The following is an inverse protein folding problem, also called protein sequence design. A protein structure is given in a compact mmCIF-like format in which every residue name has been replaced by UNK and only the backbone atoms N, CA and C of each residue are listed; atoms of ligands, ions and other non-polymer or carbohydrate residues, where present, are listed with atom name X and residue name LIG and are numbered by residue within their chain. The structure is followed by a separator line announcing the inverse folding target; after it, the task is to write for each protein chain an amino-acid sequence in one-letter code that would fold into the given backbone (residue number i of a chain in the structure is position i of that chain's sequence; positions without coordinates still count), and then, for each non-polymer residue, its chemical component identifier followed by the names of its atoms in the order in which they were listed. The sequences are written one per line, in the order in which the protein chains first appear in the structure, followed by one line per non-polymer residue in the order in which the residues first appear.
data_IF_646737778406
#
_entry.id   IF_646737778406
#
_cell.length_a   1.000
_cell.length_b   1.000
_cell.length_c   1.000
_cell.angle_alpha   90.00
_cell.angle_beta   90.00
_cell.angle_gamma   90.00
#
_symmetry.space_group_name_H-M   'P 1'
#
loop_
_entity.id
_entity.type
_entity.pdbx_description
1 polymer ?
#
# COMPACT_ATOMS: atom_id res chain seq x y z
N UNK A 1 -18.53 -15.55 -31.41
CA UNK A 1 -17.54 -16.95 -30.57
C UNK A 1 -16.54 -16.37 -29.98
N UNK A 2 -17.12 -16.30 -28.44
CA UNK A 2 -16.27 -16.10 -26.94
C UNK A 2 -15.53 -14.65 -27.43
N UNK A 3 -16.54 -13.51 -26.33
CA UNK A 3 -16.01 -12.42 -25.75
C UNK A 3 -15.17 -12.56 -24.65
N UNK A 4 -14.18 -12.52 -24.17
CA UNK A 4 -12.79 -12.97 -23.20
C UNK A 4 -13.87 -12.44 -22.03
N UNK A 5 -14.08 -13.34 -21.04
CA UNK A 5 -14.50 -13.19 -20.08
C UNK A 5 -13.18 -12.16 -19.04
N UNK A 6 -13.78 -10.94 -19.11
CA UNK A 6 -13.49 -9.70 -18.12
C UNK A 6 -14.21 -9.17 -17.19
N UNK A 7 -14.84 -10.21 -16.10
CA UNK A 7 -15.49 -9.93 -15.31
C UNK A 7 -14.35 -9.40 -13.94
N UNK A 8 -14.03 -8.27 -13.70
CA UNK A 8 -14.16 -8.03 -12.32
C UNK A 8 -12.66 -8.32 -11.14
N UNK A 9 -11.54 -8.63 -11.82
CA UNK A 9 -10.47 -8.32 -11.16
C UNK A 9 -10.23 -6.96 -10.29
N UNK A 10 -11.09 -6.30 -9.73
CA UNK A 10 -10.93 -4.80 -8.99
C UNK A 10 -9.58 -5.32 -8.30
N UNK A 11 -8.93 -4.14 -8.52
CA UNK A 11 -7.67 -4.10 -7.75
C UNK A 11 -7.78 -3.94 -6.17
N UNK A 12 -7.73 -4.84 -5.73
CA UNK A 12 -7.95 -4.52 -3.90
C UNK A 12 -6.49 -4.26 -3.18
N UNK A 13 -6.14 -2.82 -3.03
CA UNK A 13 -4.71 -2.67 -1.85
C UNK A 13 -5.02 -3.92 -0.88
N UNK A 14 -5.93 -3.75 -0.50
CA UNK A 14 -5.63 -5.08 0.95
C UNK A 14 -5.65 -6.46 0.53
N UNK A 15 -6.23 -7.02 -0.33
CA UNK A 15 -6.26 -8.36 -1.02
C UNK A 15 -4.59 -8.79 -1.39
N UNK A 16 -4.08 -8.05 -2.08
CA UNK A 16 -2.34 -7.79 -2.72
C UNK A 16 -1.85 -7.62 -1.67
N UNK A 17 -2.09 -6.65 -0.66
CA UNK A 17 -1.02 -6.62 0.58
C UNK A 17 -1.19 -7.63 1.26
N UNK A 18 -2.27 -8.23 1.97
CA UNK A 18 -2.26 -9.42 2.21
C UNK A 18 -1.61 -10.89 1.82
N UNK A 19 -2.14 -11.08 0.63
CA UNK A 19 -1.50 -12.09 0.00
C UNK A 19 0.16 -12.38 -0.19
N UNK A 20 0.45 -10.76 -0.44
CA UNK A 20 1.87 -11.20 -0.50
C UNK A 20 2.82 -11.31 1.25
N UNK A 21 2.31 -10.68 2.34
CA UNK A 21 2.51 -10.38 3.34
C UNK A 21 2.61 -12.33 4.58
N UNK A 22 1.54 -12.41 3.92
CA UNK A 22 1.38 -13.81 4.84
C UNK A 22 2.31 -14.90 4.47
N UNK A 23 2.97 -15.93 5.58
CA UNK A 23 3.79 -16.82 5.54
C UNK A 23 2.92 -17.88 4.07
N UNK A 24 3.84 -18.22 3.30
CA UNK A 24 3.85 -19.09 2.40
C UNK A 24 5.14 -19.04 1.02
N UNK A 25 4.70 -19.43 0.13
CA UNK A 25 5.31 -19.38 -1.19
C UNK A 25 5.87 -17.86 -1.66
N UNK A 26 4.54 -16.92 -1.73
CA UNK A 26 4.71 -16.00 -2.59
C UNK A 26 5.15 -14.36 -1.45
N UNK A 27 5.37 -14.93 0.18
CA UNK A 27 5.74 -14.26 0.76
C UNK A 27 7.06 -13.53 0.19
N UNK A 28 6.76 -11.79 0.46
CA UNK A 28 8.08 -11.04 0.07
C UNK A 28 8.69 -10.83 0.97
N UNK A 29 9.91 -9.90 1.26
CA UNK A 29 10.22 -9.18 2.23
C UNK A 29 9.78 -7.99 2.38
N UNK A 30 10.22 -7.30 1.41
CA UNK A 30 9.66 -5.87 0.56
C UNK A 30 8.40 -5.82 -0.28
N UNK A 31 7.30 -4.12 0.07
CA UNK A 31 6.86 -4.26 -0.90
C UNK A 31 6.71 -2.74 -0.76
N UNK A 32 6.32 -2.69 -2.07
CA UNK A 32 6.86 -1.12 -2.35
C UNK A 32 5.11 -0.53 -3.20
N UNK A 33 4.18 0.16 -2.28
CA UNK A 33 3.06 0.93 -2.60
C UNK A 33 3.56 2.04 -3.29
N UNK A 34 2.99 2.12 -4.65
CA UNK A 34 3.29 3.46 -5.87
C UNK A 34 1.30 3.92 -6.35
N UNK A 35 0.60 4.20 -4.41
CA UNK A 35 -0.60 4.32 -5.09
C UNK A 35 -0.87 5.16 -3.78
N UNK A 36 -1.28 6.25 -3.55
CA UNK A 36 -1.70 7.30 -2.53
C UNK A 36 -3.25 7.64 -2.42
N UNK A 37 -3.64 8.46 -0.90
CA UNK A 37 -4.31 8.76 -1.29
C UNK A 37 -4.45 10.68 -0.20
N UNK A 38 -5.30 11.60 -0.43
CA UNK A 38 -4.53 12.65 0.10
C UNK A 38 -4.86 12.86 1.74
N UNK A 39 -5.51 12.07 2.37
CA UNK A 39 -5.57 11.85 3.73
C UNK A 39 -5.93 10.56 3.98
N UNK A 40 -6.28 9.78 5.42
CA UNK A 40 -6.64 8.85 6.29
C UNK A 40 -8.33 9.47 6.48
N UNK A 41 -9.10 8.32 5.58
CA UNK A 41 -10.17 8.15 6.09
C UNK A 41 -10.94 6.83 6.71
N UNK A 42 -11.84 6.39 6.60
CA UNK A 42 -12.54 5.17 7.60
C UNK A 42 -12.65 4.34 6.64
N UNK A 43 -13.24 4.68 5.05
CA UNK A 43 -13.17 3.70 4.33
C UNK A 43 -11.77 2.68 3.71
N UNK A 44 -10.71 3.08 4.66
CA UNK A 44 -9.15 2.96 3.90
C UNK A 44 -8.48 2.10 5.52
N UNK A 45 -9.48 2.05 6.20
CA UNK A 45 -9.28 1.03 7.27
C UNK A 45 -9.09 -0.54 7.01
N UNK A 46 -9.35 -1.36 5.99
CA UNK A 46 -8.87 -2.34 5.82
C UNK A 46 -7.51 -2.41 5.10
N UNK A 47 -7.07 -1.39 4.35
CA UNK A 47 -5.76 -1.34 3.89
C UNK A 47 -5.25 -0.43 5.21
N UNK A 48 -5.11 0.22 5.56
CA UNK A 48 -4.27 0.72 7.37
C UNK A 48 -3.91 -0.65 7.99
N UNK A 49 -5.16 -1.43 8.26
CA UNK A 49 -5.14 -2.93 9.07
C UNK A 49 -3.93 -3.93 7.95
N UNK A 50 -4.33 -3.64 6.32
CA UNK A 50 -3.26 -5.14 6.18
C UNK A 50 -2.09 -4.49 5.81
N UNK A 51 -1.31 -3.00 5.64
CA UNK A 51 -0.38 -2.53 5.69
C UNK A 51 0.62 -2.65 6.96
N UNK A 52 -0.21 -2.54 8.73
CA UNK A 52 0.29 -2.97 9.98
C UNK A 52 0.48 -4.09 9.96
N UNK A 53 -0.37 -5.39 9.60
CA UNK A 53 -0.13 -6.64 9.81
C UNK A 53 1.34 -6.82 8.59
N UNK A 54 1.26 -6.54 7.83
CA UNK A 54 2.30 -6.66 7.25
C UNK A 54 3.77 -6.63 7.66
N UNK A 55 3.53 -5.04 8.15
CA UNK A 55 4.69 -4.49 9.18
C UNK A 55 5.47 -5.19 9.86
N UNK A 56 4.15 -5.92 10.96
CA UNK A 56 4.34 -6.74 12.47
C UNK A 56 4.65 -7.72 11.99
N UNK A 57 4.46 -8.51 10.74
CA UNK A 57 4.86 -9.66 10.05
C UNK A 57 6.48 -9.59 9.69
N UNK A 58 7.46 -8.81 9.40
CA UNK A 58 8.60 -8.28 9.53
C UNK A 58 8.69 -7.75 7.99
N UNK A 59 7.88 -7.10 6.90
CA UNK A 59 7.55 -6.93 6.23
C UNK A 59 8.17 -5.25 6.13
N UNK A 60 9.05 -5.17 5.07
CA UNK A 60 9.40 -3.64 5.37
C UNK A 60 8.76 -2.79 3.95
N UNK A 61 8.17 -1.91 4.56
CA UNK A 61 7.36 -1.44 3.13
C UNK A 61 7.14 0.20 2.70
N UNK A 62 7.54 0.29 1.54
CA UNK A 62 7.66 1.82 0.74
C UNK A 62 6.56 2.15 0.18
N UNK A 63 6.23 3.46 0.70
CA UNK A 63 5.28 4.04 -0.56
C UNK A 63 5.86 5.70 -1.37
N UNK A 64 5.00 5.70 -1.93
CA UNK A 64 5.20 7.01 -2.85
C UNK A 64 4.60 8.50 -2.25
N UNK A 65 5.25 9.29 -2.06
CA UNK A 65 5.31 10.68 -1.13
C UNK A 65 4.00 11.18 -1.62
N UNK A 66 4.07 11.23 -3.10
CA UNK A 66 2.86 12.16 -4.39
C UNK A 66 3.73 12.78 -5.42
N UNK A 67 2.96 13.35 -6.19
CA UNK A 67 3.61 13.88 -7.66
C UNK A 67 3.78 14.94 -7.26
N UNK A 68 2.88 15.94 -6.19
CA UNK A 68 2.72 17.32 -6.30
C UNK A 68 4.02 18.19 -5.88
N UNK A 69 4.56 17.73 -5.75
CA UNK A 69 5.90 18.27 -4.86
C UNK A 69 5.82 19.48 -4.20
N UNK A 70 7.01 20.87 -4.31
CA UNK A 70 6.49 21.89 -3.75
C UNK A 70 6.20 22.35 -2.11
N UNK A 71 6.33 21.51 -1.19
CA UNK A 71 6.07 21.36 0.03
C UNK A 71 4.48 21.01 0.02
N UNK A 72 3.67 20.41 -0.86
CA UNK A 72 2.89 19.61 -0.98
C UNK A 72 2.85 18.47 0.50
N UNK A 73 1.46 18.41 0.44
CA UNK A 73 1.08 17.18 1.81
C UNK A 73 1.39 16.00 1.13
N UNK A 74 2.35 15.44 2.64
CA UNK A 74 2.52 14.26 2.08
C UNK A 74 1.14 13.20 2.11
N UNK A 75 1.16 12.02 0.92
CA UNK A 75 0.11 11.60 1.10
C UNK A 75 -0.37 10.08 1.57
N UNK A 76 -1.72 9.49 2.18
CA UNK A 76 -1.79 8.32 2.85
C UNK A 76 -1.40 6.98 2.13
N UNK A 77 -0.15 5.64 1.66
CA UNK A 77 -0.04 5.62 3.13
C UNK A 77 0.94 6.44 4.23
N UNK A 78 2.09 6.75 3.04
CA UNK A 78 3.40 7.46 3.09
C UNK A 78 3.47 8.37 4.59
N UNK A 79 1.91 8.93 4.43
CA UNK A 79 2.35 9.78 5.92
C UNK A 79 2.22 8.81 7.08
N UNK A 80 2.10 8.22 6.88
CA UNK A 80 2.56 7.18 8.38
C UNK A 80 3.71 7.00 8.72
N UNK A 81 4.22 7.19 7.89
CA UNK A 81 5.94 7.09 8.39
C UNK A 81 6.17 7.60 9.96
N UNK A 82 5.23 8.63 10.28
CA UNK A 82 5.62 9.04 11.78
C UNK A 82 5.45 7.87 12.54
N UNK A 83 4.28 6.71 12.72
CA UNK A 83 4.36 5.55 13.35
C UNK A 83 5.48 4.91 12.98
N UNK A 84 5.80 4.70 11.91
CA UNK A 84 7.08 3.70 11.93
C UNK A 84 6.66 2.86 11.08
N UNK A 85 5.39 2.63 10.55
CA UNK A 85 4.76 1.07 9.48
C UNK A 85 5.29 1.38 8.32
N UNK A 86 5.81 2.58 7.51
CA UNK A 86 6.06 2.98 6.14
C UNK A 86 7.40 3.49 6.35
N UNK A 87 8.01 3.55 5.01
CA UNK A 87 9.04 4.30 4.96
C UNK A 87 8.65 5.12 3.31
N UNK A 88 8.68 6.61 3.70
CA UNK A 88 8.37 6.95 2.25
C UNK A 88 9.41 6.89 1.24
N UNK A 89 8.89 7.08 0.07
CA UNK A 89 9.70 7.61 -1.10
C UNK A 89 9.70 8.95 -1.50
N UNK A 90 10.39 9.88 -1.08
CA UNK A 90 10.59 11.17 -2.16
C UNK A 90 11.26 11.38 -3.36
N UNK A 91 10.57 12.15 -3.87
CA UNK A 91 11.31 12.46 -5.48
C UNK A 91 11.43 13.63 -5.40
N UNK A 92 13.10 14.52 -5.27
CA UNK A 92 13.42 15.50 -5.45
C UNK A 92 13.07 15.74 -6.38
#
# INVERSE_FOLDING_TARGET
MTKGDRSDATFSPKRTITHFSQEGKDRVDILTLSFGFPRYDNELEPISRAVLNANNGGIIIFAAAGNEGDNASVFWPASVQETGDVIWIDGY
#
